data_IF_658137170877
#
_entry.id   IF_658137170877
#
_cell.length_a   1.000
_cell.length_b   1.000
_cell.length_c   1.000
_cell.angle_alpha   90.00
_cell.angle_beta   90.00
_cell.angle_gamma   90.00
#
_symmetry.space_group_name_H-M   'P 1'
#
loop_
_entity.id
_entity.type
_entity.pdbx_description
1 polymer ?
#
# COMPACT_ATOMS: atom_id res chain seq x y z
N UNK A 1 -5.76 21.19 -11.58
CA UNK A 1 -4.45 20.71 -11.07
C UNK A 1 -5.13 20.34 -9.65
N UNK A 2 -6.66 20.44 -9.58
CA UNK A 2 -6.99 20.72 -8.38
C UNK A 2 -6.78 20.43 -6.90
N UNK A 3 -6.74 18.98 -7.02
CA UNK A 3 -6.34 17.43 -6.03
C UNK A 3 -4.86 17.34 -5.67
N UNK A 4 -3.81 17.83 -6.61
CA UNK A 4 -2.48 18.42 -6.24
C UNK A 4 -2.40 19.65 -5.47
N UNK A 5 -2.93 20.53 -5.82
CA UNK A 5 -2.73 22.07 -5.12
C UNK A 5 -3.58 21.60 -3.72
N UNK A 6 -4.50 21.10 -3.62
CA UNK A 6 -5.43 20.34 -2.15
C UNK A 6 -4.33 19.42 -1.30
N UNK A 7 -3.39 18.90 -2.07
CA UNK A 7 -2.93 17.91 -1.47
C UNK A 7 -1.50 18.61 -0.82
N UNK A 8 -0.84 19.66 -1.62
CA UNK A 8 0.60 20.25 -1.58
C UNK A 8 -0.05 21.46 -0.51
N UNK A 9 -1.53 22.21 -0.23
CA UNK A 9 -1.72 22.79 1.01
C UNK A 9 -2.05 21.97 2.15
N UNK A 10 -2.32 20.86 2.06
CA UNK A 10 -2.87 20.10 3.54
C UNK A 10 -1.77 19.18 3.85
N UNK A 11 -0.64 18.77 3.29
CA UNK A 11 0.56 17.96 3.94
C UNK A 11 1.91 18.42 3.48
N UNK A 12 2.51 18.91 4.41
CA UNK A 12 3.84 18.78 4.75
C UNK A 12 5.01 18.11 3.84
N UNK A 13 4.95 16.58 4.06
CA UNK A 13 5.02 15.33 3.34
C UNK A 13 5.15 15.05 2.12
N UNK A 14 3.50 15.61 1.18
CA UNK A 14 3.25 15.93 0.38
C UNK A 14 3.57 16.76 -0.38
N UNK A 15 3.95 17.61 -0.01
CA UNK A 15 5.15 18.72 -0.91
C UNK A 15 6.46 18.73 -0.93
N UNK A 16 6.66 17.98 0.02
CA UNK A 16 8.45 17.40 0.09
C UNK A 16 8.71 16.25 -0.76
N UNK A 17 7.66 15.50 -1.24
CA UNK A 17 8.06 13.87 -1.52
C UNK A 17 7.68 14.25 -2.97
N UNK A 18 6.75 15.12 -3.30
CA UNK A 18 5.82 15.46 -4.50
C UNK A 18 7.10 15.54 -5.90
N UNK A 19 7.26 16.86 -5.50
CA UNK A 19 8.77 17.43 -6.54
C UNK A 19 9.52 16.17 -7.00
N UNK A 20 10.11 15.28 -5.87
CA UNK A 20 11.13 13.52 -6.49
C UNK A 20 10.37 12.66 -6.86
N UNK A 21 9.28 12.43 -7.43
CA UNK A 21 8.49 11.51 -7.49
C UNK A 21 9.30 10.70 -8.69
N UNK A 22 9.75 9.84 -9.38
CA UNK A 22 10.25 9.10 -10.50
C UNK A 22 9.26 7.92 -10.07
N UNK A 23 8.02 8.13 -11.20
CA UNK A 23 6.92 7.38 -11.74
C UNK A 23 7.91 5.91 -11.69
N UNK A 24 7.85 4.68 -10.85
CA UNK A 24 8.65 3.49 -11.49
C UNK A 24 6.86 2.69 -11.96
N UNK A 25 6.82 2.10 -13.03
CA UNK A 25 6.03 1.44 -13.90
C UNK A 25 6.28 0.03 -13.30
N UNK A 26 5.38 0.06 -12.27
CA UNK A 26 5.65 -1.27 -11.77
C UNK A 26 4.61 -1.29 -10.42
N UNK A 27 3.39 -2.21 -10.15
CA UNK A 27 2.51 -2.09 -9.21
C UNK A 27 3.41 -4.02 -8.99
N UNK A 28 4.59 -4.60 -9.12
CA UNK A 28 5.31 -5.83 -8.69
C UNK A 28 6.10 -5.27 -7.91
N UNK A 29 5.96 -6.28 -6.57
CA UNK A 29 7.04 -5.84 -5.57
C UNK A 29 6.65 -6.71 -4.15
N UNK A 30 7.86 -6.50 -3.48
CA UNK A 30 7.96 -6.60 -1.94
C UNK A 30 7.21 -5.83 -1.41
N UNK A 31 6.47 -5.40 -0.68
CA UNK A 31 5.88 -4.84 0.77
C UNK A 31 6.10 -4.71 2.06
N UNK A 32 6.95 -3.80 2.67
CA UNK A 32 7.29 -4.30 4.02
C UNK A 32 6.84 -3.32 4.62
N UNK A 33 5.39 -3.63 5.70
CA UNK A 33 5.03 -2.98 6.22
C UNK A 33 5.50 -2.99 8.00
N UNK A 34 5.68 -1.34 8.74
CA UNK A 34 5.97 -1.62 10.37
C UNK A 34 5.20 -1.17 10.82
N UNK A 35 3.92 -2.51 11.28
CA UNK A 35 3.11 -2.22 12.15
C UNK A 35 3.21 -1.42 13.58
N UNK A 36 2.84 -0.91 14.17
CA UNK A 36 3.34 -0.36 15.70
C UNK A 36 2.86 -1.85 16.60
N UNK A 37 2.08 -2.73 16.48
CA UNK A 37 1.51 -3.80 17.17
C UNK A 37 1.70 -4.85 16.92
N UNK A 38 2.20 -5.18 15.87
CA UNK A 38 2.18 -6.43 14.89
C UNK A 38 3.27 -6.68 14.72
N UNK A 39 4.40 -5.77 14.31
CA UNK A 39 5.80 -5.34 14.35
C UNK A 39 5.54 -5.59 12.35
N UNK A 40 7.22 -5.89 12.16
CA UNK A 40 7.21 -6.17 10.85
C UNK A 40 6.23 -7.44 9.89
N UNK A 41 5.62 -6.84 8.91
CA UNK A 41 4.41 -7.39 7.94
C UNK A 41 5.18 -7.28 6.62
N UNK A 42 4.98 -8.72 5.96
CA UNK A 42 6.01 -8.55 4.52
C UNK A 42 4.79 -9.27 3.53
N UNK A 43 4.59 -8.30 2.68
CA UNK A 43 3.95 -8.70 1.60
C UNK A 43 4.44 -9.08 -0.06
N UNK A 44 4.20 -9.56 -1.09
CA UNK A 44 4.08 -9.54 -2.21
C UNK A 44 3.03 -9.10 -2.44
N UNK A 45 3.25 -8.04 -3.35
CA UNK A 45 2.69 -7.38 -3.95
C UNK A 45 1.76 -7.61 -5.56
N UNK A 46 1.00 -7.53 -6.27
CA UNK A 46 0.09 -7.26 -7.59
C UNK A 46 -0.76 -6.50 -8.21
N UNK A 47 -0.42 -6.06 -9.14
CA UNK A 47 -1.65 -5.36 -8.90
C UNK A 47 -2.17 -5.47 -10.73
N UNK A 48 -3.36 -5.08 -11.02
CA UNK A 48 -3.52 -5.65 -12.41
C UNK A 48 -5.61 -4.40 -12.88
N UNK A 49 -4.87 -3.88 -14.11
CA UNK A 49 -6.17 -3.38 -14.69
C UNK A 49 -7.45 -3.97 -14.37
N UNK A 50 -8.26 -3.33 -14.86
CA UNK A 50 -9.79 -3.93 -14.90
C UNK A 50 -9.91 -4.28 -16.47
N UNK A 51 -10.28 -5.38 -16.66
CA UNK A 51 -11.02 -5.13 -18.42
C UNK A 51 -12.02 -4.31 -18.44
N UNK A 52 -12.21 -3.71 -19.71
CA UNK A 52 -13.44 -2.57 -19.67
C UNK A 52 -13.74 -1.37 -18.61
N UNK A 53 -12.63 -1.43 -18.09
CA UNK A 53 -12.49 -0.27 -16.66
C UNK A 53 -11.37 0.77 -16.39
N UNK A 54 -10.66 1.31 -17.36
CA UNK A 54 -9.49 1.78 -17.29
C UNK A 54 -8.73 2.65 -16.23
N UNK A 55 -10.11 3.11 -15.19
CA UNK A 55 -10.56 3.82 -13.89
C UNK A 55 -10.26 3.32 -12.50
N UNK A 56 -10.19 1.71 -13.00
CA UNK A 56 -10.35 0.81 -11.96
C UNK A 56 -8.89 -0.38 -12.17
N UNK A 57 -8.54 -0.38 -10.75
CA UNK A 57 -6.98 -0.95 -10.38
C UNK A 57 -7.18 -1.56 -9.53
N UNK A 58 -6.70 -2.80 -9.49
CA UNK A 58 -7.22 -3.81 -8.36
C UNK A 58 -5.60 -4.29 -8.24
N UNK A 59 -5.57 -3.96 -6.21
CA UNK A 59 -3.83 -5.14 -6.14
C UNK A 59 -4.36 -6.03 -5.26
N UNK A 60 -3.17 -6.71 -5.25
CA UNK A 60 -3.57 -7.84 -4.23
C UNK A 60 -2.31 -7.91 -3.40
N UNK A 61 -2.34 -7.43 -2.29
CA UNK A 61 -1.28 -7.68 -1.16
C UNK A 61 -1.23 -9.39 -0.84
N UNK A 62 -0.64 -10.35 -1.04
CA UNK A 62 -0.07 -11.88 -0.73
C UNK A 62 1.18 -11.76 0.53
N UNK A 63 0.27 -12.53 2.12
CA UNK A 63 1.53 -12.37 3.12
C UNK A 63 2.27 -13.23 2.59
N UNK A 64 3.78 -13.28 2.93
CA UNK A 64 4.63 -14.11 3.13
C UNK A 64 4.97 -14.81 4.27
N UNK A 65 5.57 -15.86 4.03
CA UNK A 65 5.90 -16.65 6.11
C UNK A 65 7.05 -15.99 6.21
N UNK A 66 7.67 -14.79 5.72
CA UNK A 66 8.36 -14.02 6.43
C UNK A 66 7.84 -13.79 7.94
N UNK A 67 8.31 -13.02 8.63
CA UNK A 67 8.28 -12.59 10.40
C UNK A 67 7.02 -12.73 10.58
N UNK A 68 6.62 -14.21 10.60
CA UNK A 68 5.26 -14.53 10.95
C UNK A 68 4.30 -14.04 10.44
N UNK A 69 4.05 -13.00 8.84
CA UNK A 69 3.39 -12.26 8.70
C UNK A 69 2.04 -12.70 8.26
N UNK A 70 1.80 -14.19 7.98
CA UNK A 70 0.53 -14.95 7.95
C UNK A 70 -0.40 -15.27 9.25
N UNK A 71 0.11 -15.85 10.44
CA UNK A 71 -0.68 -15.77 11.42
C UNK A 71 -0.76 -14.39 12.21
N UNK A 72 0.36 -13.36 12.37
CA UNK A 72 0.21 -12.14 12.66
C UNK A 72 -1.12 -11.47 12.12
N UNK A 73 -1.25 -11.54 10.90
CA UNK A 73 -2.45 -11.05 9.99
C UNK A 73 -3.42 -11.81 10.38
N UNK A 74 -3.89 -12.78 10.49
CA UNK A 74 -4.83 -13.64 11.36
C UNK A 74 -5.05 -13.07 12.31
N UNK A 75 -4.40 -13.09 13.50
CA UNK A 75 -4.71 -12.06 14.69
C UNK A 75 -5.29 -10.86 14.34
N UNK A 76 -4.85 -10.04 13.67
CA UNK A 76 -5.11 -8.45 13.30
C UNK A 76 -7.17 -8.70 12.35
N UNK A 77 -7.10 -9.42 12.11
CA UNK A 77 -8.33 -9.71 11.35
C UNK A 77 -9.58 -10.07 11.78
N UNK A 78 -9.01 -11.01 12.76
CA UNK A 78 -9.97 -11.41 13.95
C UNK A 78 -10.24 -10.41 14.90
N UNK A 79 -9.38 -9.33 15.26
CA UNK A 79 -9.19 -7.60 16.64
C UNK A 79 -10.32 -7.31 15.34
N UNK A 80 -9.80 -6.91 14.11
CA UNK A 80 -11.00 -6.16 13.59
C UNK A 80 -12.26 -6.38 13.07
N UNK A 81 -13.07 -7.73 13.50
CA UNK A 81 -14.11 -7.49 13.65
C UNK A 81 -15.18 -6.55 14.03
N UNK A 82 -16.40 -6.15 13.71
CA UNK A 82 -17.49 -5.08 14.02
C UNK A 82 -18.32 -5.77 14.82
#
# INVERSE_FOLDING_TARGET
MALIDELHECSAEFREWWPRHDVLDGPEGRKINYDPTAGILVFEQLSFHVAGSTDLTVTINMPTNEFDTKSKLAVLLAQTSP
#
